data_IF_812533618131
#
_entry.id   IF_812533618131
#
_cell.length_a   1.000
_cell.length_b   1.000
_cell.length_c   1.000
_cell.angle_alpha   90.00
_cell.angle_beta   90.00
_cell.angle_gamma   90.00
#
_symmetry.space_group_name_H-M   'P 1'
#
loop_
_entity.id
_entity.type
_entity.pdbx_description
1 polymer ?
#
# COMPACT_ATOMS: atom_id res chain seq x y z
N UNK A 1 8.85 79.29 29.78
CA UNK A 1 7.65 78.75 28.71
C UNK A 1 7.31 76.84 28.65
N UNK A 2 6.02 76.41 29.80
CA UNK A 2 5.83 75.43 29.89
C UNK A 2 5.50 74.37 28.60
N UNK A 3 6.27 73.58 28.25
CA UNK A 3 5.68 72.73 26.86
C UNK A 3 4.40 71.56 27.59
N UNK A 4 3.49 71.60 27.22
CA UNK A 4 2.28 70.46 27.76
C UNK A 4 2.72 69.57 27.00
N UNK A 5 3.24 68.31 27.52
CA UNK A 5 3.07 66.89 27.17
C UNK A 5 1.93 65.97 27.15
N UNK A 6 1.22 66.39 25.94
CA UNK A 6 -0.12 65.43 25.58
C UNK A 6 0.13 63.73 25.71
N UNK A 7 -0.47 63.36 26.64
CA UNK A 7 -0.32 62.01 27.14
C UNK A 7 -0.90 61.03 26.21
N UNK A 8 -0.93 60.72 25.35
CA UNK A 8 -2.68 60.02 24.60
C UNK A 8 -2.14 58.67 25.40
N UNK A 9 -3.28 58.18 25.87
CA UNK A 9 -3.36 57.09 26.56
C UNK A 9 -4.26 56.43 25.67
N UNK A 10 -3.92 55.25 25.03
CA UNK A 10 -4.12 53.96 24.16
C UNK A 10 -5.54 53.11 24.84
N UNK A 11 -6.51 53.35 24.55
CA UNK A 11 -7.67 52.54 25.13
C UNK A 11 -7.45 51.07 24.25
N UNK A 12 -6.50 50.25 25.18
CA UNK A 12 -6.74 49.02 25.14
C UNK A 12 -8.56 48.63 24.76
N UNK A 13 -8.78 48.39 23.94
CA UNK A 13 -9.94 47.84 23.53
C UNK A 13 -10.05 45.91 23.64
N UNK A 14 -10.38 45.51 25.11
CA UNK A 14 -10.66 44.00 25.18
C UNK A 14 -11.60 43.51 23.70
N UNK A 15 -11.61 42.03 24.13
CA UNK A 15 -12.15 41.10 22.96
C UNK A 15 -13.80 41.73 22.84
N UNK A 16 -14.51 41.98 21.81
CA UNK A 16 -15.58 41.67 21.54
C UNK A 16 -16.32 40.31 21.54
N UNK A 17 -17.34 40.32 22.50
CA UNK A 17 -18.36 39.07 21.94
C UNK A 17 -18.51 38.23 20.95
N UNK A 18 -18.86 39.03 19.81
CA UNK A 18 -18.69 38.63 18.63
C UNK A 18 -17.41 38.10 18.12
N UNK A 19 -16.23 39.04 18.17
CA UNK A 19 -14.84 38.63 17.56
C UNK A 19 -14.53 37.20 18.66
N UNK A 20 -14.22 36.75 19.52
CA UNK A 20 -14.29 35.40 20.18
C UNK A 20 -15.40 34.60 19.86
N UNK A 21 -16.44 34.89 19.17
CA UNK A 21 -17.52 33.61 18.92
C UNK A 21 -16.74 33.31 17.51
N UNK A 22 -16.65 34.48 16.80
CA UNK A 22 -15.84 33.74 15.48
C UNK A 22 -14.56 33.05 15.81
N UNK A 23 -13.59 33.63 16.43
CA UNK A 23 -12.30 32.85 16.96
C UNK A 23 -12.40 31.33 16.91
N UNK A 24 -13.94 31.22 17.94
CA UNK A 24 -13.74 29.72 18.54
C UNK A 24 -14.71 29.31 17.21
N UNK A 25 -15.03 29.75 16.22
CA UNK A 25 -15.76 29.02 15.23
C UNK A 25 -14.40 28.53 13.90
N UNK A 26 -13.71 29.59 14.34
CA UNK A 26 -12.44 29.15 12.94
C UNK A 26 -11.44 28.73 13.62
N UNK A 27 -11.35 28.13 15.08
CA UNK A 27 -10.37 27.22 15.87
C UNK A 27 -11.02 26.39 15.54
N UNK A 28 -12.20 26.15 15.53
CA UNK A 28 -13.19 24.71 16.08
C UNK A 28 -13.28 23.98 14.69
N UNK A 29 -12.97 24.87 13.88
CA UNK A 29 -13.33 24.26 12.38
C UNK A 29 -11.94 23.82 12.23
N UNK A 30 -11.08 24.60 12.33
CA UNK A 30 -9.53 24.36 11.91
C UNK A 30 -9.10 22.34 12.96
N UNK A 31 -9.54 22.86 14.58
CA UNK A 31 -8.75 21.35 14.86
C UNK A 31 -9.77 20.32 13.93
N UNK A 32 -11.13 20.34 13.87
CA UNK A 32 -11.92 19.20 13.57
C UNK A 32 -11.19 19.01 11.96
N UNK A 33 -10.63 19.86 11.26
CA UNK A 33 -9.82 19.45 9.77
C UNK A 33 -8.60 18.90 10.36
N UNK A 34 -7.89 19.39 10.97
CA UNK A 34 -6.45 18.29 11.56
C UNK A 34 -6.82 17.41 11.70
N UNK A 35 -7.99 17.16 12.75
CA UNK A 35 -8.25 15.50 12.91
C UNK A 35 -8.77 14.95 12.09
N UNK A 36 -9.28 15.46 10.79
CA UNK A 36 -9.50 14.84 9.92
C UNK A 36 -8.50 13.72 8.78
N UNK A 37 -7.13 15.34 8.67
CA UNK A 37 -6.06 15.07 8.26
C UNK A 37 -5.36 14.01 8.83
N UNK A 38 -5.33 14.13 10.12
CA UNK A 38 -4.17 12.44 10.72
C UNK A 38 -5.31 11.48 10.83
N UNK A 39 -6.12 11.46 10.53
CA UNK A 39 -7.06 9.92 10.39
C UNK A 39 -6.59 9.25 9.07
N UNK A 40 -6.92 10.66 7.73
CA UNK A 40 -6.60 10.05 6.55
C UNK A 40 -4.74 9.51 6.47
N UNK A 41 -3.99 10.01 7.12
CA UNK A 41 -2.61 10.06 6.78
C UNK A 41 -2.17 8.56 7.74
N UNK A 42 -2.62 8.19 8.72
CA UNK A 42 -2.94 7.08 9.22
C UNK A 42 -3.45 6.19 8.41
N UNK A 43 -4.93 6.50 7.92
CA UNK A 43 -4.95 5.60 7.24
C UNK A 43 -4.25 4.76 5.57
N UNK A 44 -3.49 5.69 5.27
CA UNK A 44 -2.82 6.01 4.22
C UNK A 44 -1.39 5.02 4.14
N UNK A 45 -0.76 5.43 5.70
CA UNK A 45 0.42 4.93 6.00
C UNK A 45 0.16 3.33 6.34
N UNK A 46 -1.08 3.20 6.97
CA UNK A 46 -0.88 1.36 7.03
C UNK A 46 -1.22 0.60 6.10
N UNK A 47 -2.48 1.30 4.66
CA UNK A 47 -2.06 1.07 3.28
C UNK A 47 -0.58 0.58 3.11
N UNK A 48 0.15 1.95 2.73
CA UNK A 48 1.38 1.54 2.24
C UNK A 48 2.35 0.55 3.27
N UNK A 49 2.11 0.10 4.18
CA UNK A 49 3.18 -0.76 5.26
C UNK A 49 2.50 -1.70 4.86
N UNK A 50 1.33 -1.77 4.38
CA UNK A 50 0.47 -3.42 4.18
C UNK A 50 0.91 -3.66 2.52
N UNK A 51 1.39 -2.56 1.55
CA UNK A 51 1.34 -3.08 0.24
C UNK A 51 3.07 -3.07 -0.06
N UNK A 52 4.13 -2.90 0.41
CA UNK A 52 5.61 -2.76 1.25
C UNK A 52 5.70 -4.24 1.42
N UNK A 53 5.10 -5.04 2.81
CA UNK A 53 5.24 -6.16 2.92
C UNK A 53 4.34 -7.30 1.58
N UNK A 54 3.29 -7.13 0.79
CA UNK A 54 3.02 -7.58 -0.13
C UNK A 54 3.88 -7.82 -1.10
N UNK A 55 4.17 -6.76 -1.77
CA UNK A 55 5.12 -7.06 -2.96
C UNK A 55 6.90 -7.44 -2.40
N UNK A 56 6.87 -6.84 -1.09
CA UNK A 56 8.23 -8.33 -0.73
C UNK A 56 7.67 -9.55 -0.58
N UNK A 57 6.56 -10.43 -0.29
CA UNK A 57 6.02 -11.57 -0.26
C UNK A 57 5.79 -11.86 -1.95
N UNK A 58 5.47 -11.20 -2.88
CA UNK A 58 5.57 -11.24 -4.07
C UNK A 58 6.70 -11.91 -4.99
N UNK A 59 7.75 -10.93 -4.34
CA UNK A 59 8.83 -10.96 -4.88
C UNK A 59 9.69 -12.17 -4.35
N UNK A 60 9.57 -12.42 -3.10
CA UNK A 60 9.57 -13.88 -2.89
C UNK A 60 9.30 -14.99 -3.26
N UNK A 61 7.49 -14.87 -3.75
CA UNK A 61 7.35 -15.94 -4.99
C UNK A 61 8.69 -16.20 -6.29
N UNK A 62 8.84 -14.87 -6.66
CA UNK A 62 9.22 -15.11 -7.83
C UNK A 62 10.91 -15.58 -7.67
N UNK A 63 11.75 -14.92 -6.73
CA UNK A 63 12.90 -15.47 -6.16
C UNK A 63 12.61 -17.27 -6.16
N UNK A 64 11.77 -17.80 -5.27
CA UNK A 64 11.31 -19.32 -5.36
C UNK A 64 11.12 -19.95 -6.59
N UNK A 65 10.52 -18.92 -7.78
CA UNK A 65 10.74 -19.51 -8.93
C UNK A 65 11.52 -19.88 -9.97
N UNK A 66 12.58 -18.67 -9.14
CA UNK A 66 13.92 -18.87 -10.20
C UNK A 66 14.87 -20.18 -10.14
N UNK A 67 14.74 -20.95 -8.92
CA UNK A 67 15.19 -22.34 -8.66
C UNK A 67 14.71 -23.25 -9.14
N UNK A 68 13.39 -23.01 -9.84
CA UNK A 68 11.96 -24.05 -10.35
C UNK A 68 12.75 -24.43 -11.60
N UNK A 69 12.78 -25.46 -12.20
CA UNK A 69 12.86 -25.97 -13.47
C UNK A 69 11.30 -25.90 -14.32
N UNK A 70 11.82 -25.64 -15.62
CA UNK A 70 10.47 -24.97 -16.62
C UNK A 70 9.48 -26.23 -16.38
N UNK A 71 9.87 -27.23 -16.27
CA UNK A 71 8.79 -28.86 -16.69
C UNK A 71 8.00 -28.88 -14.84
N UNK A 72 8.84 -28.45 -13.87
CA UNK A 72 8.01 -28.29 -13.12
C UNK A 72 7.17 -27.34 -12.49
N UNK A 73 7.33 -26.24 -12.68
CA UNK A 73 6.83 -25.24 -12.69
C UNK A 73 5.06 -25.35 -13.78
N UNK A 74 5.52 -25.85 -14.94
CA UNK A 74 4.06 -25.79 -15.77
C UNK A 74 2.97 -26.63 -15.00
N UNK A 75 3.84 -27.61 -14.02
CA UNK A 75 2.67 -28.77 -13.13
C UNK A 75 2.54 -28.17 -11.87
N UNK A 76 3.27 -26.98 -11.47
CA UNK A 76 2.99 -26.30 -10.28
C UNK A 76 1.34 -25.46 -9.91
N UNK A 77 0.61 -26.04 -9.32
CA UNK A 77 -1.08 -25.84 -9.06
C UNK A 77 -0.39 -25.61 -7.62
N UNK A 78 0.02 -23.91 -6.98
CA UNK A 78 0.01 -23.96 -5.63
C UNK A 78 -1.12 -22.74 -5.65
N UNK A 79 -2.29 -24.21 -4.74
CA UNK A 79 -3.43 -23.13 -3.90
C UNK A 79 -2.47 -21.98 -3.23
N UNK A 80 -3.55 -21.13 -2.64
CA UNK A 80 -2.83 -19.79 -1.67
C UNK A 80 -2.39 -20.65 -0.58
N UNK A 81 -1.04 -19.87 -0.35
CA UNK A 81 -0.01 -20.25 1.28
C UNK A 81 -0.25 -18.79 1.84
N UNK A 82 0.27 -19.09 3.13
CA UNK A 82 -0.02 -17.87 3.97
C UNK A 82 1.28 -17.24 4.34
N UNK A 83 1.66 -15.85 3.85
CA UNK A 83 3.02 -15.51 4.39
C UNK A 83 4.38 -15.65 4.61
N UNK A 84 4.79 -16.65 3.74
CA UNK A 84 6.04 -17.57 3.63
C UNK A 84 7.34 -16.70 2.42
N UNK A 85 8.60 -16.75 3.16
CA UNK A 85 9.60 -16.47 2.26
C UNK A 85 9.68 -17.48 1.27
N UNK A 86 10.71 -17.46 0.03
CA UNK A 86 11.13 -18.18 -0.81
C UNK A 86 11.63 -19.69 -0.61
N UNK A 87 12.13 -19.73 0.84
CA UNK A 87 12.25 -21.16 1.55
C UNK A 87 10.90 -21.95 2.18
N UNK A 88 9.59 -21.33 2.28
CA UNK A 88 9.13 -22.02 2.77
C UNK A 88 8.75 -21.86 3.73
N UNK A 89 9.49 -21.06 4.72
CA UNK A 89 9.55 -20.58 6.07
C UNK A 89 8.68 -19.25 6.51
N UNK A 90 7.71 -19.24 7.38
CA UNK A 90 6.93 -18.27 7.74
C UNK A 90 7.65 -17.19 8.00
N UNK A 91 7.21 -16.00 7.45
CA UNK A 91 7.88 -14.65 8.11
C UNK A 91 6.55 -14.23 8.57
N UNK A 92 7.60 -14.02 10.12
CA UNK A 92 6.79 -13.48 11.42
C UNK A 92 5.77 -11.92 11.12
N UNK A 93 4.86 -12.14 11.73
CA UNK A 93 3.71 -11.07 11.25
C UNK A 93 2.89 -10.82 9.90
N UNK A 94 3.60 -11.99 8.78
CA UNK A 94 2.56 -11.53 7.87
C UNK A 94 1.64 -13.12 7.62
N UNK A 95 1.05 -13.26 8.96
CA UNK A 95 0.43 -14.91 8.58
C UNK A 95 -1.44 -14.29 8.13
N UNK A 96 -1.45 -13.22 8.25
CA UNK A 96 -2.85 -12.57 7.52
C UNK A 96 -2.82 -12.30 5.95
N UNK A 97 -1.38 -12.07 5.48
CA UNK A 97 -1.04 -12.23 4.32
C UNK A 97 -0.89 -13.96 3.06
N UNK A 98 -1.87 -13.70 1.97
CA UNK A 98 -2.23 -15.43 1.48
C UNK A 98 -1.25 -14.99 0.22
N UNK A 99 -0.55 -15.46 -0.16
CA UNK A 99 0.56 -15.23 -1.59
C UNK A 99 -0.63 -16.58 -2.58
N UNK A 100 -0.39 -16.60 -3.66
CA UNK A 100 -0.77 -17.39 -5.00
C UNK A 100 0.38 -17.04 -5.68
N UNK A 101 0.65 -18.19 -6.27
CA UNK A 101 1.41 -18.17 -7.37
C UNK A 101 0.27 -18.82 -8.68
N UNK A 102 0.10 -18.11 -9.86
CA UNK A 102 -0.85 -18.43 -11.24
C UNK A 102 0.15 -18.73 -11.92
N UNK A 103 -0.03 -19.99 -12.72
CA UNK A 103 0.97 -20.39 -13.84
C UNK A 103 0.23 -20.31 -15.11
N UNK A 104 0.26 -19.55 -16.17
CA UNK A 104 -0.29 -19.41 -17.40
C UNK A 104 0.51 -19.81 -18.74
N UNK A 105 0.23 -21.21 -19.40
CA UNK A 105 0.75 -21.06 -20.43
C UNK A 105 0.22 -20.37 -21.59
N UNK A 106 1.14 -19.16 -22.15
CA UNK A 106 1.24 -18.54 -23.18
C UNK A 106 1.93 -18.81 -24.39
N UNK A 107 1.61 -18.28 -25.75
CA UNK A 107 2.80 -17.69 -26.44
C UNK A 107 3.67 -16.50 -26.33
N UNK A 108 5.13 -17.16 -26.18
CA UNK A 108 6.15 -15.89 -25.78
C UNK A 108 6.19 -14.22 -26.29
N UNK A 109 5.91 -15.06 -27.82
CA UNK A 109 5.34 -13.62 -28.95
C UNK A 109 4.00 -13.48 -28.30
N UNK A 110 3.24 -13.59 -27.93
CA UNK A 110 1.66 -13.04 -27.45
C UNK A 110 1.43 -14.18 -26.11
N UNK A 111 1.49 -12.99 -25.02
CA UNK A 111 0.73 -13.09 -23.54
C UNK A 111 -0.38 -13.88 -23.68
N UNK A 112 -0.99 -13.46 -24.95
CA UNK A 112 -2.99 -13.83 -24.65
C UNK A 112 -3.71 -15.07 -25.24
N UNK A 113 -2.43 -15.79 -26.25
CA UNK A 113 -3.02 -16.74 -27.10
C UNK A 113 -2.31 -17.77 -25.43
N UNK A 114 -3.05 -18.78 -25.10
CA UNK A 114 -3.00 -20.27 -24.57
C UNK A 114 -2.35 -20.79 -25.93
N UNK A 115 -1.31 -21.47 -25.42
CA UNK A 115 -0.67 -22.48 -26.25
C UNK A 115 -0.64 -23.30 -25.17
N UNK A 116 -1.30 -24.60 -25.83
CA UNK A 116 -1.95 -26.22 -25.47
C UNK A 116 -0.50 -26.82 -24.36
N UNK A 117 -0.30 -28.44 -24.41
CA UNK A 117 0.56 -28.84 -23.17
C UNK A 117 1.97 -28.18 -23.59
N UNK A 118 2.28 -28.31 -24.55
CA UNK A 118 3.98 -28.05 -24.24
C UNK A 118 4.52 -26.51 -24.89
N UNK A 119 3.81 -25.72 -24.03
CA UNK A 119 4.12 -24.40 -24.47
C UNK A 119 5.62 -23.99 -24.39
N UNK A 120 6.00 -22.79 -25.31
CA UNK A 120 7.10 -22.13 -25.01
C UNK A 120 7.60 -21.18 -24.05
N UNK A 121 6.52 -20.44 -23.30
CA UNK A 121 5.86 -19.57 -22.42
C UNK A 121 5.80 -20.18 -21.50
N UNK A 122 6.05 -19.61 -20.01
CA UNK A 122 5.03 -18.96 -19.14
C UNK A 122 4.63 -17.86 -18.77
N UNK A 123 3.71 -17.27 -18.44
CA UNK A 123 3.40 -16.76 -17.81
C UNK A 123 2.90 -16.90 -16.01
N UNK A 124 4.19 -16.50 -15.27
CA UNK A 124 3.88 -16.30 -13.60
C UNK A 124 2.91 -14.86 -13.48
N UNK A 125 2.36 -15.10 -12.61
CA UNK A 125 1.52 -14.52 -11.76
C UNK A 125 1.83 -14.38 -10.42
N UNK A 126 2.67 -13.68 -9.09
CA UNK A 126 2.61 -13.90 -8.18
C UNK A 126 1.62 -13.05 -7.74
N UNK A 127 0.13 -13.39 -7.01
CA UNK A 127 -0.84 -12.68 -6.58
C UNK A 127 -0.68 -12.64 -5.16
N UNK A 128 -1.18 -11.23 -4.28
CA UNK A 128 -0.68 -11.60 -2.86
C UNK A 128 -1.81 -10.53 -2.42
N UNK A 129 -2.92 -11.06 -1.30
CA UNK A 129 -4.00 -10.50 -0.70
C UNK A 129 -3.67 -10.44 0.79
N UNK A 130 -4.56 -9.64 1.78
CA UNK A 130 -4.85 -9.22 2.99
C UNK A 130 -5.68 -9.70 3.04
N UNK A 131 -6.47 -10.61 4.11
CA UNK A 131 -7.81 -10.93 4.73
C UNK A 131 -8.75 -10.85 3.18
N UNK A 132 -8.65 -11.44 2.64
CA UNK A 132 -9.14 -12.19 1.29
C UNK A 132 -9.27 -10.43 0.25
N UNK A 133 -9.14 -9.07 0.72
CA UNK A 133 -8.76 -8.04 -0.22
C UNK A 133 -7.50 -8.40 -1.15
N UNK A 134 -7.47 -8.49 -2.42
CA UNK A 134 -6.24 -8.09 -3.51
C UNK A 134 -5.35 -6.99 -3.20
N UNK A 135 -3.75 -6.96 -2.97
CA UNK A 135 -3.21 -6.12 -2.63
C UNK A 135 -1.95 -5.72 -3.60
N UNK A 136 -1.59 -7.03 -4.23
CA UNK A 136 -0.82 -6.75 -5.21
C UNK A 136 -1.10 -8.01 -6.32
N UNK A 137 -0.03 -7.41 -7.52
CA UNK A 137 0.45 -8.72 -8.17
C UNK A 137 1.30 -8.13 -9.19
N UNK A 138 2.57 -8.86 -8.85
CA UNK A 138 2.90 -9.01 -10.01
C UNK A 138 3.41 -10.01 -11.06
N UNK A 139 3.54 -10.28 -12.43
CA UNK A 139 3.75 -10.84 -13.01
C UNK A 139 4.63 -11.11 -13.90
N UNK A 140 5.37 -11.86 -14.90
CA UNK A 140 6.98 -12.08 -15.39
C UNK A 140 6.82 -13.36 -16.49
N UNK A 141 7.44 -13.25 -17.58
CA UNK A 141 7.76 -14.39 -18.59
C UNK A 141 9.01 -15.13 -17.87
N UNK A 142 8.59 -16.58 -18.09
CA UNK A 142 9.44 -17.60 -18.26
C UNK A 142 9.20 -18.34 -19.24
N UNK A 143 10.66 -18.16 -20.10
CA UNK A 143 10.51 -19.26 -21.72
C UNK A 143 11.58 -20.47 -20.99
N UNK A 144 11.18 -20.94 -22.39
CA UNK A 144 12.17 -22.51 -22.09
C UNK A 144 13.98 -22.23 -22.56
#
# INVERSE_FOLDING_TARGET
>A
MKRLKIIRTSRQSGFTLMESVYAIMIIGLGVVALMQVFTAGTNVNDYGDGLSKAVFLANEIRSMTDYVNYEDLLLMDTGPFNGVDANGTPVAGLQNFQQQLIVQPVNPDDLTVYVGPDPDGLLLTAAVSRNGQPLTQISWLRSR
#
